data_IF_649464305872
#
_entry.id   IF_649464305872
#
_cell.length_a   1.000
_cell.length_b   1.000
_cell.length_c   1.000
_cell.angle_alpha   90.00
_cell.angle_beta   90.00
_cell.angle_gamma   90.00
#
_symmetry.space_group_name_H-M   'P 1'
#
loop_
_entity.id
_entity.type
_entity.pdbx_description
1 polymer ?
#
# COMPACT_ATOMS: atom_id res chain seq x y z
N UNK A 1 6.97 37.97 -39.84
CA UNK A 1 7.57 36.34 -39.68
C UNK A 1 6.97 35.51 -39.02
N UNK A 2 7.16 34.40 -39.22
CA UNK A 2 6.62 32.54 -38.45
C UNK A 2 6.70 33.10 -37.30
N UNK A 3 5.21 32.71 -36.35
CA UNK A 3 4.64 32.25 -34.85
C UNK A 3 5.91 31.07 -34.33
N UNK A 4 6.29 31.00 -33.11
CA UNK A 4 7.26 30.10 -33.10
C UNK A 4 6.24 29.81 -31.63
N UNK A 5 6.91 28.46 -31.00
CA UNK A 5 5.73 28.23 -29.90
C UNK A 5 6.98 27.37 -28.74
N UNK A 6 6.54 27.20 -28.04
CA UNK A 6 7.31 26.90 -26.27
C UNK A 6 6.69 25.07 -26.75
N UNK A 7 8.16 24.60 -26.60
CA UNK A 7 8.45 23.22 -26.91
C UNK A 7 7.40 22.35 -25.96
N UNK A 8 7.28 22.72 -24.80
CA UNK A 8 6.33 21.90 -23.71
C UNK A 8 5.27 21.82 -23.56
N UNK A 9 4.75 23.60 -23.93
CA UNK A 9 3.10 23.48 -23.92
C UNK A 9 2.57 23.60 -25.27
N UNK A 10 3.44 24.20 -26.24
CA UNK A 10 2.69 24.32 -26.98
C UNK A 10 2.19 25.71 -27.83
N UNK A 11 2.63 26.53 -26.69
CA UNK A 11 2.29 28.27 -26.09
C UNK A 11 2.93 28.97 -27.47
N UNK A 12 2.07 29.73 -28.38
CA UNK A 12 2.34 31.02 -29.48
C UNK A 12 3.54 31.82 -28.87
N UNK A 13 4.01 32.12 -28.95
CA UNK A 13 5.60 33.35 -28.92
C UNK A 13 5.29 34.32 -29.89
N UNK A 14 4.17 35.69 -29.77
CA UNK A 14 3.70 36.37 -31.11
C UNK A 14 5.27 37.23 -30.72
N UNK A 15 5.80 37.41 -32.30
CA UNK A 15 6.67 38.20 -32.36
C UNK A 15 6.26 39.62 -32.32
N UNK A 16 7.39 40.69 -32.23
CA UNK A 16 6.67 42.45 -32.41
C UNK A 16 6.05 42.66 -33.66
N UNK A 17 4.94 43.05 -33.15
CA UNK A 17 4.11 43.74 -35.09
C UNK A 17 3.82 42.71 -35.82
N UNK A 18 4.05 41.64 -35.38
CA UNK A 18 2.41 40.67 -35.49
C UNK A 18 1.09 40.57 -34.70
N UNK A 19 0.53 39.81 -35.66
CA UNK A 19 -1.11 39.05 -35.20
C UNK A 19 -1.59 40.81 -34.96
N UNK A 20 -2.14 41.91 -35.39
CA UNK A 20 -2.46 42.74 -35.87
C UNK A 20 -4.40 42.58 -35.84
N UNK A 21 -5.31 42.79 -34.99
CA UNK A 21 -6.59 42.25 -35.16
C UNK A 21 -6.61 41.03 -34.19
N UNK A 22 -5.34 40.48 -34.41
CA UNK A 22 -6.23 38.91 -34.07
C UNK A 22 -4.94 38.54 -32.35
N UNK A 23 -4.30 39.04 -32.03
CA UNK A 23 -3.40 39.27 -30.93
C UNK A 23 -4.00 38.62 -29.66
N UNK A 24 -5.10 39.44 -29.42
CA UNK A 24 -6.05 38.94 -28.28
C UNK A 24 -6.94 37.27 -28.35
N UNK A 25 -7.26 37.11 -29.83
CA UNK A 25 -7.64 35.77 -29.39
C UNK A 25 -6.36 34.82 -29.46
N UNK A 26 -5.07 34.85 -29.76
CA UNK A 26 -4.01 33.99 -29.86
C UNK A 26 -3.72 34.19 -28.53
N UNK A 27 -3.72 35.34 -27.65
CA UNK A 27 -3.30 35.35 -26.03
C UNK A 27 -4.48 34.71 -25.21
N UNK A 28 -5.91 34.72 -25.89
CA UNK A 28 -6.75 34.05 -24.93
C UNK A 28 -6.50 32.71 -25.07
N UNK A 29 -5.88 32.45 -26.71
CA UNK A 29 -5.76 30.38 -26.31
C UNK A 29 -4.66 30.13 -25.57
N UNK A 30 -3.08 31.06 -25.51
CA UNK A 30 -2.12 30.91 -24.93
C UNK A 30 -2.71 31.05 -23.63
N UNK A 31 -3.37 31.58 -22.89
CA UNK A 31 -3.84 31.40 -21.62
C UNK A 31 -4.77 30.27 -21.02
N UNK A 32 -5.92 29.55 -22.11
CA UNK A 32 -6.27 28.21 -22.40
C UNK A 32 -5.55 27.52 -21.77
N UNK A 33 -4.57 27.39 -22.59
CA UNK A 33 -2.96 25.95 -22.87
C UNK A 33 -2.51 26.38 -21.73
N UNK A 34 -2.20 27.45 -21.04
CA UNK A 34 -1.39 27.25 -19.44
C UNK A 34 -2.32 27.02 -18.46
N UNK A 35 -3.66 27.22 -19.00
CA UNK A 35 -4.94 26.86 -17.57
C UNK A 35 -4.80 25.47 -17.74
N UNK A 36 -4.95 24.67 -18.93
CA UNK A 36 -4.91 23.12 -19.09
C UNK A 36 -3.68 22.47 -18.56
N UNK A 37 -2.72 22.70 -18.66
CA UNK A 37 -1.43 22.53 -17.81
C UNK A 37 -1.09 22.49 -16.70
N UNK A 38 -2.01 23.55 -16.22
CA UNK A 38 -1.91 23.65 -14.30
C UNK A 38 -2.63 22.65 -14.15
N UNK A 39 -4.06 22.91 -14.31
CA UNK A 39 -5.03 23.13 -13.81
C UNK A 39 -6.13 21.65 -14.53
N UNK A 40 -5.79 21.32 -15.91
CA UNK A 40 -6.56 20.53 -16.65
C UNK A 40 -6.32 19.12 -16.09
N UNK A 41 -7.90 18.51 -16.30
CA UNK A 41 -8.42 17.00 -16.01
C UNK A 41 -8.70 16.24 -17.38
N UNK A 42 -7.76 16.06 -17.95
CA UNK A 42 -8.49 15.12 -19.41
C UNK A 42 -8.95 13.79 -19.09
N UNK A 43 -10.16 13.13 -19.80
CA UNK A 43 -11.25 12.21 -19.93
C UNK A 43 -10.50 11.84 -21.06
N UNK A 44 -9.82 11.00 -21.43
CA UNK A 44 -9.61 10.08 -22.37
C UNK A 44 -10.08 8.56 -22.38
N UNK A 45 -10.77 8.69 -23.74
CA UNK A 45 -11.42 7.66 -23.94
C UNK A 45 -10.48 6.61 -25.14
N UNK A 46 -10.11 5.29 -24.49
CA UNK A 46 -9.33 4.84 -25.29
C UNK A 46 -9.81 3.35 -26.34
N UNK A 47 -9.45 3.42 -27.08
CA UNK A 47 -10.12 1.94 -28.02
C UNK A 47 -8.97 1.10 -28.89
N UNK A 48 -9.07 0.32 -29.45
CA UNK A 48 -8.35 -0.43 -29.93
C UNK A 48 -7.05 -0.46 -28.83
N UNK A 49 -5.80 -0.60 -29.37
CA UNK A 49 -4.38 -0.90 -28.59
C UNK A 49 -3.70 0.12 -28.77
N UNK A 50 -3.71 1.55 -29.74
CA UNK A 50 -2.47 2.37 -29.30
C UNK A 50 -3.64 3.73 -29.51
N UNK A 51 -3.09 4.87 -28.61
CA UNK A 51 -3.50 5.87 -29.04
C UNK A 51 -2.14 7.34 -28.66
N UNK A 52 -2.85 8.59 -29.36
CA UNK A 52 -1.72 9.40 -29.38
C UNK A 52 -2.12 10.52 -28.17
N UNK A 53 -1.33 10.60 -27.80
CA UNK A 53 -1.76 12.25 -26.73
C UNK A 53 -0.63 13.16 -27.67
N UNK A 54 -1.71 14.49 -28.35
CA UNK A 54 -0.53 15.54 -28.94
C UNK A 54 -0.41 16.87 -27.56
N UNK A 55 0.65 17.08 -28.18
CA UNK A 55 0.43 18.72 -27.37
C UNK A 55 0.61 19.57 -28.56
N UNK A 56 -0.23 20.35 -29.33
CA UNK A 56 -0.49 21.22 -30.59
C UNK A 56 -0.09 21.90 -30.29
N UNK A 57 0.55 23.03 -31.11
CA UNK A 57 1.00 24.21 -31.35
C UNK A 57 0.33 25.28 -31.45
N UNK A 58 -0.26 25.95 -30.45
CA UNK A 58 -0.97 27.32 -30.42
C UNK A 58 -2.68 26.81 -30.63
N UNK A 59 -2.67 25.60 -30.41
CA UNK A 59 -4.09 25.22 -30.19
C UNK A 59 -4.63 24.52 -28.65
N UNK A 60 -5.50 24.05 -28.21
CA UNK A 60 -5.94 23.18 -27.12
C UNK A 60 -5.60 21.83 -27.28
N UNK A 61 -5.00 21.15 -26.88
CA UNK A 61 -5.16 19.65 -27.69
C UNK A 61 -4.42 18.53 -25.97
N UNK A 62 -4.92 17.31 -26.16
CA UNK A 62 -4.86 16.25 -25.08
C UNK A 62 -3.72 15.91 -24.26
N UNK A 63 -2.73 15.96 -25.41
CA UNK A 63 -1.59 15.96 -24.69
C UNK A 63 -0.82 16.84 -23.21
N UNK A 64 -1.80 18.45 -23.24
CA UNK A 64 -1.44 19.70 -22.67
C UNK A 64 -2.13 19.25 -21.18
N UNK A 65 -3.07 18.39 -20.86
CA UNK A 65 -3.09 18.29 -19.63
C UNK A 65 -2.30 17.33 -18.93
N UNK A 66 -2.92 18.13 -17.46
CA UNK A 66 -1.21 17.44 -16.19
C UNK A 66 -1.94 16.27 -15.74
N UNK A 67 -3.22 16.27 -15.66
CA UNK A 67 -4.29 15.25 -15.58
C UNK A 67 -4.86 14.17 -16.35
N UNK A 68 -4.21 12.90 -16.10
CA UNK A 68 -5.10 11.69 -17.43
C UNK A 68 -5.89 10.68 -16.58
N UNK A 69 -7.12 10.85 -17.04
CA UNK A 69 -7.77 9.54 -17.04
C UNK A 69 -8.53 8.71 -17.85
N UNK A 70 -7.90 7.66 -17.91
CA UNK A 70 -8.27 6.94 -19.33
C UNK A 70 -9.39 6.05 -19.08
N UNK A 71 -10.23 6.00 -19.53
CA UNK A 71 -11.27 5.01 -19.76
C UNK A 71 -11.50 4.80 -21.25
N UNK A 72 -12.83 4.17 -21.21
CA UNK A 72 -13.43 3.27 -22.80
C UNK A 72 -13.14 1.58 -22.60
N UNK A 73 -12.83 1.20 -23.70
CA UNK A 73 -12.64 -0.32 -23.49
C UNK A 73 -11.69 -0.64 -24.92
N UNK A 74 -10.63 -0.28 -24.69
CA UNK A 74 -9.53 -0.98 -25.54
C UNK A 74 -9.88 -2.22 -26.14
N UNK A 75 -9.41 -2.93 -26.83
CA UNK A 75 -9.32 -4.17 -27.07
C UNK A 75 -8.38 -5.09 -26.76
N UNK A 76 -7.62 -4.66 -25.99
CA UNK A 76 -6.38 -5.22 -25.03
C UNK A 76 -5.55 -4.27 -24.35
N UNK A 77 -3.97 -4.40 -24.13
CA UNK A 77 -3.08 -3.70 -23.68
C UNK A 77 -2.60 -2.82 -24.86
N UNK A 78 -3.58 -1.21 -24.00
CA UNK A 78 -3.26 -0.13 -25.14
C UNK A 78 -2.27 0.88 -24.73
N UNK A 79 -0.97 1.58 -26.02
CA UNK A 79 0.17 1.68 -25.87
C UNK A 79 -0.15 3.57 -26.01
N UNK A 80 0.10 3.78 -25.11
CA UNK A 80 -0.35 5.50 -25.54
C UNK A 80 0.79 6.11 -25.51
N UNK A 81 1.06 7.06 -26.40
CA UNK A 81 2.25 7.76 -27.14
C UNK A 81 1.97 9.16 -26.64
N UNK A 82 2.87 10.17 -26.11
CA UNK A 82 3.01 11.36 -26.46
C UNK A 82 3.72 12.01 -26.86
N UNK A 83 3.06 12.81 -27.59
CA UNK A 83 3.94 13.99 -28.95
C UNK A 83 3.83 15.13 -28.61
N UNK A 84 4.53 15.95 -29.01
CA UNK A 84 5.75 15.64 -29.59
C UNK A 84 7.02 14.85 -28.39
N UNK A 85 7.32 13.88 -28.93
CA UNK A 85 8.62 13.16 -28.41
C UNK A 85 9.88 14.68 -27.98
N UNK A 86 9.39 15.44 -28.43
CA UNK A 86 10.84 16.80 -27.44
C UNK A 86 10.21 17.55 -26.06
N UNK A 87 9.34 16.91 -26.20
CA UNK A 87 8.53 17.82 -24.68
C UNK A 87 8.43 17.26 -23.73
N UNK A 88 9.00 17.96 -22.63
CA UNK A 88 9.33 17.59 -21.14
C UNK A 88 7.49 17.48 -20.97
N UNK A 89 7.32 16.68 -19.55
CA UNK A 89 6.18 17.10 -19.39
C UNK A 89 5.84 16.18 -18.07
N UNK A 90 5.00 16.21 -16.99
CA UNK A 90 4.50 15.61 -15.60
C UNK A 90 3.16 15.28 -16.15
N UNK A 91 2.74 14.10 -16.07
CA UNK A 91 1.51 13.65 -15.97
C UNK A 91 1.14 12.70 -14.83
N UNK A 92 -0.11 13.32 -14.06
CA UNK A 92 -0.62 11.86 -12.81
C UNK A 92 -1.62 11.50 -13.72
N UNK A 93 -1.60 9.97 -14.11
CA UNK A 93 -2.14 9.07 -14.92
C UNK A 93 -3.34 8.61 -14.05
N UNK A 94 -4.35 8.05 -14.43
CA UNK A 94 -4.97 7.05 -13.33
C UNK A 94 -5.95 5.80 -14.48
N UNK A 95 -5.55 4.97 -14.95
CA UNK A 95 -6.18 4.07 -15.52
C UNK A 95 -7.49 3.70 -15.11
N UNK A 96 -8.67 3.68 -15.38
CA UNK A 96 -9.80 2.72 -15.67
C UNK A 96 -10.39 2.45 -16.96
N UNK A 97 -9.55 1.96 -17.54
CA UNK A 97 -9.87 1.72 -19.46
C UNK A 97 -10.22 0.08 -19.02
N UNK A 98 -9.84 -0.34 -18.80
CA UNK A 98 -10.68 -2.08 -18.43
C UNK A 98 -9.22 -2.99 -18.71
N UNK A 99 -8.11 -2.22 -19.25
CA UNK A 99 -7.13 -3.09 -19.78
C UNK A 99 -5.76 -2.40 -19.70
N UNK A 100 -4.49 -3.00 -19.45
CA UNK A 100 -3.29 -2.39 -18.94
C UNK A 100 -2.86 -1.38 -19.92
N UNK A 101 -2.57 0.02 -19.59
CA UNK A 101 -1.83 0.88 -20.71
C UNK A 101 -0.73 1.14 -20.54
N UNK A 102 0.13 1.57 -21.34
CA UNK A 102 1.40 1.30 -21.70
C UNK A 102 1.59 2.68 -22.30
N UNK A 103 2.72 3.74 -21.29
CA UNK A 103 2.81 5.10 -21.79
C UNK A 103 4.41 5.20 -22.31
N UNK A 104 4.74 5.86 -23.36
CA UNK A 104 5.45 6.01 -24.33
C UNK A 104 5.89 6.99 -24.88
N UNK A 105 7.00 7.28 -25.52
CA UNK A 105 6.99 8.84 -25.74
C UNK A 105 8.29 8.71 -27.02
N UNK A 106 9.17 7.85 -26.80
CA UNK A 106 9.77 7.62 -27.98
C UNK A 106 10.67 6.06 -27.88
N UNK A 107 11.64 5.74 -28.22
CA UNK A 107 12.56 4.88 -28.17
C UNK A 107 12.85 4.06 -26.49
N UNK A 108 12.92 5.08 -25.81
CA UNK A 108 13.38 4.93 -24.75
C UNK A 108 12.30 3.97 -23.63
N UNK A 109 12.36 3.99 -22.14
CA UNK A 109 11.77 2.93 -21.21
C UNK A 109 10.49 3.50 -21.38
N UNK A 110 9.40 2.94 -20.92
CA UNK A 110 7.92 2.99 -20.97
C UNK A 110 7.66 2.17 -19.87
N UNK A 111 6.54 3.01 -19.08
CA UNK A 111 5.77 2.69 -17.97
C UNK A 111 4.14 2.09 -18.34
N UNK A 112 4.34 0.91 -17.15
CA UNK A 112 3.07 0.21 -17.86
C UNK A 112 1.91 0.43 -16.09
N UNK A 113 0.88 1.22 -16.47
CA UNK A 113 -0.26 1.61 -15.99
C UNK A 113 -1.71 0.05 -16.25
N UNK A 114 -1.43 -0.06 -14.87
CA UNK A 114 -2.54 -1.52 -14.73
C UNK A 114 -4.29 -0.76 -14.86
N UNK A 115 -4.83 -1.59 -15.25
CA UNK A 115 -6.23 -0.99 -15.06
C UNK A 115 -6.38 -1.07 -13.30
N UNK A 116 -7.06 -0.03 -13.16
CA UNK A 116 -7.48 0.46 -11.82
C UNK A 116 -6.48 1.19 -11.18
N UNK A 117 -5.15 1.03 -11.54
CA UNK A 117 -4.01 1.67 -11.05
C UNK A 117 -3.85 3.40 -11.55
N UNK A 118 -3.16 4.36 -10.42
CA UNK A 118 -2.80 5.73 -10.94
C UNK A 118 -0.94 5.39 -10.71
N UNK A 119 -0.73 6.29 -11.55
CA UNK A 119 0.69 6.50 -12.04
C UNK A 119 1.21 8.19 -11.83
N UNK A 120 2.23 8.65 -11.26
CA UNK A 120 2.84 9.78 -11.34
C UNK A 120 4.04 9.63 -12.25
N UNK A 121 3.98 10.22 -13.03
CA UNK A 121 5.18 9.93 -14.78
C UNK A 121 5.53 11.35 -15.00
N UNK A 122 6.84 10.75 -15.61
CA UNK A 122 7.47 12.30 -16.66
C UNK A 122 7.97 11.67 -17.95
N UNK A 123 7.08 11.99 -18.70
CA UNK A 123 8.14 12.32 -20.43
C UNK A 123 9.38 13.40 -20.16
N UNK A 124 10.57 12.61 -20.40
CA UNK A 124 11.27 13.24 -20.30
C UNK A 124 11.90 14.50 -21.58
N UNK A 125 11.11 14.63 -23.00
CA UNK A 125 11.40 15.08 -23.79
C UNK A 125 12.62 14.81 -25.06
N UNK A 126 13.55 13.64 -24.51
CA UNK A 126 14.52 13.44 -25.15
C UNK A 126 15.09 12.99 -26.65
N UNK A 127 13.75 13.70 -27.69
CA UNK A 127 13.63 13.29 -28.84
C UNK A 127 13.40 11.28 -29.52
N UNK A 128 14.04 11.57 -30.13
CA UNK A 128 14.35 9.20 -30.46
C UNK A 128 14.59 8.98 -29.47
N UNK A 129 15.15 9.24 -28.61
CA UNK A 129 15.52 8.16 -27.29
C UNK A 129 14.59 8.69 -26.20
N UNK A 130 13.52 9.16 -26.41
CA UNK A 130 12.31 9.74 -25.53
C UNK A 130 11.66 8.72 -24.17
N UNK A 131 12.01 8.93 -23.06
CA UNK A 131 11.51 8.09 -21.87
C UNK A 131 10.04 8.35 -21.35
N UNK A 132 9.37 7.54 -20.56
CA UNK A 132 8.48 8.07 -19.89
C UNK A 132 9.05 7.40 -18.35
N UNK A 133 9.35 7.76 -17.32
CA UNK A 133 9.56 7.55 -15.92
C UNK A 133 8.63 7.87 -14.96
N UNK A 134 8.60 6.58 -14.31
CA UNK A 134 7.43 6.66 -12.79
C UNK A 134 8.61 6.83 -12.14
N UNK A 135 7.70 7.97 -11.28
CA UNK A 135 8.12 8.64 -10.22
C UNK A 135 6.99 8.11 -8.87
N UNK A 136 5.89 7.59 -9.23
CA UNK A 136 5.10 7.23 -8.25
C UNK A 136 5.79 6.47 -6.59
N UNK A 137 6.86 5.52 -6.81
CA UNK A 137 7.81 5.23 -6.16
C UNK A 137 8.69 5.58 -4.78
N UNK A 138 8.71 6.94 -6.00
CA UNK A 138 9.42 7.74 -4.30
C UNK A 138 8.79 8.68 -3.77
N UNK A 139 7.39 8.51 -4.44
CA UNK A 139 6.40 9.09 -3.28
C UNK A 139 5.89 8.50 -2.48
N UNK A 140 5.97 7.33 -2.73
CA UNK A 140 5.44 6.21 -1.30
C UNK A 140 6.19 6.10 -0.39
N UNK A 141 6.11 6.58 0.63
CA UNK A 141 6.49 6.57 2.09
C UNK A 141 6.30 4.95 2.20
N UNK A 142 7.53 4.30 1.79
CA UNK A 142 8.06 3.09 1.81
C UNK A 142 7.85 2.86 3.31
N UNK A 143 6.80 2.65 4.28
CA UNK A 143 6.66 2.82 5.92
C UNK A 143 7.75 1.55 6.21
N UNK A 144 8.87 1.58 5.88
CA UNK A 144 9.78 0.53 6.17
C UNK A 144 10.01 -0.03 7.67
N UNK A 145 8.90 0.91 8.79
CA UNK A 145 8.48 0.31 9.86
C UNK A 145 7.37 0.42 9.76
N UNK A 146 5.90 0.36 9.42
CA UNK A 146 4.90 0.12 9.69
C UNK A 146 4.41 -1.75 9.56
N UNK A 147 4.12 -1.93 10.55
CA UNK A 147 3.48 -3.66 10.69
C UNK A 147 2.61 -4.13 9.42
N UNK A 148 2.81 -4.53 8.06
CA UNK A 148 1.93 -5.28 7.41
C UNK A 148 1.10 -6.24 7.93
N UNK A 149 -0.11 -6.00 7.98
CA UNK A 149 -1.71 -6.41 8.42
C UNK A 149 -1.67 -8.19 7.73
N UNK A 150 -1.36 -8.35 6.19
CA UNK A 150 -1.01 -9.58 6.03
C UNK A 150 0.45 -10.30 6.48
N UNK A 151 1.11 -9.49 7.78
CA UNK A 151 2.31 -10.63 7.80
C UNK A 151 1.79 -11.04 9.07
N UNK A 152 0.71 -10.56 9.84
CA UNK A 152 0.24 -11.20 11.29
C UNK A 152 1.61 -10.93 12.18
N UNK A 153 2.18 -10.26 12.02
CA UNK A 153 3.36 -9.51 12.51
C UNK A 153 4.72 -10.45 12.55
N UNK A 154 4.90 -11.16 11.44
CA UNK A 154 5.78 -12.36 11.11
C UNK A 154 7.18 -11.77 10.65
N UNK A 155 6.93 -9.74 10.40
CA UNK A 155 7.68 -8.76 9.99
C UNK A 155 8.14 -7.54 11.33
N UNK A 156 8.08 -8.07 12.25
CA UNK A 156 8.37 -7.47 13.73
C UNK A 156 10.35 -8.04 13.83
N UNK A 157 10.87 -6.69 13.35
CA UNK A 157 12.55 -7.08 13.77
C UNK A 157 12.62 -7.24 15.21
N UNK A 158 12.15 -7.30 16.05
CA UNK A 158 12.80 -7.90 17.26
C UNK A 158 11.13 -7.66 18.51
N UNK A 159 11.01 -9.04 17.92
CA UNK A 159 9.67 -9.87 19.12
C UNK A 159 9.67 -9.38 20.63
N UNK A 160 11.21 -9.67 21.07
CA UNK A 160 11.33 -9.19 22.53
C UNK A 160 11.02 -7.99 23.06
N UNK A 161 11.63 -6.79 21.91
CA UNK A 161 11.01 -5.63 22.34
C UNK A 161 9.78 -5.35 22.28
N UNK A 162 9.21 -5.66 21.06
CA UNK A 162 7.58 -5.22 21.41
C UNK A 162 6.88 -6.08 22.56
N UNK A 163 7.26 -7.28 23.01
CA UNK A 163 6.78 -7.92 24.13
C UNK A 163 6.59 -6.96 25.37
N UNK A 164 8.16 -6.50 25.26
CA UNK A 164 8.59 -4.98 26.47
C UNK A 164 7.91 -4.09 26.47
N UNK A 165 7.31 -3.58 25.13
CA UNK A 165 6.73 -2.61 25.10
C UNK A 165 5.26 -2.72 25.21
N UNK A 166 5.03 -3.94 25.04
CA UNK A 166 3.63 -3.77 25.80
C UNK A 166 3.11 -4.96 27.17
N UNK A 167 4.42 -4.53 27.71
CA UNK A 167 4.34 -4.69 29.06
C UNK A 167 4.18 -6.17 29.19
N UNK A 168 4.59 -7.34 28.38
CA UNK A 168 4.10 -9.00 28.29
C UNK A 168 5.31 -9.60 28.91
N UNK A 169 6.07 -9.13 30.01
CA UNK A 169 7.20 -9.87 30.33
C UNK A 169 6.83 -11.44 30.40
N UNK A 170 7.74 -12.56 29.81
CA UNK A 170 7.34 -13.93 29.96
C UNK A 170 8.46 -14.40 31.41
N UNK A 171 7.28 -15.11 32.15
CA UNK A 171 7.40 -15.31 33.14
C UNK A 171 7.17 -14.71 34.52
N UNK A 172 6.30 -13.34 34.07
CA UNK A 172 6.17 -12.18 34.97
C UNK A 172 4.46 -12.22 34.58
N UNK A 173 3.67 -11.76 33.51
CA UNK A 173 2.54 -11.81 32.49
C UNK A 173 2.20 -12.65 31.66
N UNK A 174 3.25 -13.55 31.15
CA UNK A 174 3.22 -14.80 30.15
C UNK A 174 3.76 -15.10 30.72
N UNK A 175 3.08 -16.75 31.29
CA UNK A 175 3.93 -17.67 31.38
C UNK A 175 4.70 -18.67 30.45
N UNK A 176 6.18 -18.57 30.99
CA UNK A 176 7.55 -19.35 30.35
C UNK A 176 6.62 -20.56 29.77
N UNK A 177 7.19 -20.87 28.84
CA UNK A 177 6.85 -22.45 28.16
C UNK A 177 7.41 -23.50 29.44
N UNK A 178 6.90 -23.87 30.02
CA UNK A 178 7.51 -24.82 31.00
C UNK A 178 7.07 -26.46 30.68
N UNK A 179 7.74 -27.41 29.84
CA UNK A 179 7.69 -28.76 29.72
C UNK A 179 7.06 -29.70 30.98
N UNK A 180 7.58 -29.07 32.07
CA UNK A 180 6.62 -29.90 33.60
C UNK A 180 5.60 -29.73 33.60
N UNK A 181 4.89 -27.78 33.71
CA UNK A 181 3.53 -27.64 33.87
C UNK A 181 2.76 -28.13 32.57
N UNK A 182 3.41 -27.77 31.44
CA UNK A 182 2.96 -28.12 30.37
C UNK A 182 2.66 -30.16 30.02
N UNK A 183 3.16 -30.87 30.87
CA UNK A 183 3.49 -32.45 31.42
C UNK A 183 2.21 -32.61 32.18
N UNK A 184 2.21 -31.58 33.53
CA UNK A 184 1.15 -31.66 34.43
C UNK A 184 0.05 -31.50 33.62
N UNK A 185 -0.19 -30.40 33.37
CA UNK A 185 -1.83 -29.83 32.65
C UNK A 185 -1.95 -31.50 31.68
N UNK A 186 -1.68 -32.02 30.76
CA UNK A 186 -1.73 -32.71 29.65
C UNK A 186 -2.35 -33.78 30.51
N UNK A 187 -1.44 -34.21 31.59
CA UNK A 187 -1.15 -35.78 31.96
C UNK A 187 -2.08 -36.11 33.25
N UNK A 188 -2.77 -34.83 34.06
CA UNK A 188 -3.59 -35.25 34.68
C UNK A 188 -4.70 -34.50 34.72
N UNK A 189 -6.02 -34.70 34.96
CA UNK A 189 -7.44 -34.73 34.75
C UNK A 189 -7.36 -33.51 36.29
N UNK A 190 -7.66 -32.49 35.94
CA UNK A 190 -7.92 -31.56 37.26
C UNK A 190 -9.01 -31.57 37.35
N UNK A 191 -9.89 -31.19 39.08
CA UNK A 191 -10.90 -31.20 39.29
C UNK A 191 -11.51 -29.72 38.57
N UNK A 192 -12.77 -29.80 38.25
CA UNK A 192 -13.49 -28.41 37.82
C UNK A 192 -14.14 -27.95 38.85
N UNK A 193 -14.01 -28.19 39.69
CA UNK A 193 -14.67 -27.18 41.31
C UNK A 193 -13.70 -27.26 42.56
N UNK A 194 -13.43 -25.97 42.92
CA UNK A 194 -12.59 -25.95 44.45
C UNK A 194 -13.07 -27.39 45.24
N UNK A 195 -12.39 -27.49 46.14
CA UNK A 195 -12.61 -28.71 47.49
C UNK A 195 -13.38 -27.55 48.46
N UNK A 196 -13.71 -28.68 49.42
CA UNK A 196 -13.92 -27.96 50.79
C UNK A 196 -13.00 -27.37 51.11
N UNK A 197 -12.77 -26.91 52.51
CA UNK A 197 -12.02 -26.33 53.90
C UNK A 197 -11.73 -27.98 54.65
N UNK A 198 -9.93 -28.28 54.89
CA UNK A 198 -9.57 -28.95 54.87
C UNK A 198 -9.53 -30.36 54.06
N UNK A 199 -9.74 -30.58 52.90
CA UNK A 199 -9.23 -30.98 51.76
C UNK A 199 -8.17 -30.64 51.29
N UNK A 200 -6.95 -31.99 50.63
CA UNK A 200 -6.09 -31.79 49.51
C UNK A 200 -6.07 -32.44 48.55
N UNK A 201 -5.27 -31.87 47.15
CA UNK A 201 -5.49 -32.70 46.21
C UNK A 201 -4.38 -33.26 46.21
N UNK A 202 -5.60 -34.72 45.97
CA UNK A 202 -4.95 -36.11 45.83
C UNK A 202 -5.04 -36.54 44.73
N UNK A 203 -3.68 -36.92 44.06
CA UNK A 203 -3.83 -38.63 43.05
C UNK A 203 -4.58 -39.85 43.25
N UNK A 204 -5.39 -40.12 42.32
CA UNK A 204 -5.61 -41.77 42.33
C UNK A 204 -4.74 -42.89 41.90
N UNK A 205 -3.43 -42.62 41.27
CA UNK A 205 -2.62 -43.27 40.88
C UNK A 205 -2.85 -43.62 39.59
N UNK A 206 -3.91 -42.50 38.50
CA UNK A 206 -4.42 -43.13 37.27
C UNK A 206 -4.52 -41.88 36.68
N UNK A 207 -3.50 -40.62 36.98
CA UNK A 207 -3.53 -39.22 36.12
C UNK A 207 -4.59 -38.61 36.78
N UNK A 208 -5.51 -38.91 37.76
CA UNK A 208 -6.70 -37.72 38.27
C UNK A 208 -6.63 -37.34 39.35
N UNK A 209 -6.92 -35.88 40.06
CA UNK A 209 -6.39 -35.75 40.82
C UNK A 209 -8.18 -35.22 41.18
N UNK A 210 -8.02 -34.83 42.68
CA UNK A 210 -9.31 -35.16 43.35
C UNK A 210 -9.24 -34.33 44.62
N UNK A 211 -10.01 -33.54 45.17
CA UNK A 211 -9.77 -33.32 46.82
C UNK A 211 -10.56 -34.33 47.63
N UNK A 212 -9.83 -34.50 48.51
CA UNK A 212 -9.81 -35.90 49.22
C UNK A 212 -9.22 -34.87 50.41
N UNK A 213 -9.63 -35.71 52.51
CA UNK A 213 -9.58 -35.27 53.38
C UNK A 213 -8.17 -35.36 53.45
N UNK A 214 -7.76 -34.10 54.15
CA UNK A 214 -5.99 -33.94 54.37
C UNK A 214 -5.68 -34.62 55.71
N UNK A 215 -6.72 -35.32 56.11
CA UNK A 215 -6.18 -35.48 57.58
C UNK A 215 -6.35 -37.16 58.04
N UNK A 216 -5.47 -37.40 59.24
CA UNK A 216 -5.56 -38.67 59.64
C UNK A 216 -6.97 -38.84 60.07
N UNK A 217 -7.63 -39.26 59.56
CA UNK A 217 -8.79 -39.80 60.05
C UNK A 217 -9.37 -39.79 61.49
N UNK A 218 -9.95 -39.39 61.92
CA UNK A 218 -9.86 -38.85 63.50
C UNK A 218 -9.92 -40.33 64.21
N UNK A 219 -10.71 -41.33 63.37
CA UNK A 219 -10.24 -42.70 63.95
C UNK A 219 -8.66 -43.12 63.93
N UNK A 220 -7.89 -42.67 63.19
CA UNK A 220 -6.42 -43.14 63.63
C UNK A 220 -5.79 -42.33 64.40
N UNK A 221 -6.22 -40.86 64.68
CA UNK A 221 -6.05 -39.94 65.67
C UNK A 221 -5.99 -40.45 67.18
N UNK A 222 -7.49 -40.73 67.20
CA UNK A 222 -7.73 -41.29 68.49
C UNK A 222 -7.22 -42.58 68.97
N UNK A 223 -6.64 -43.74 68.12
CA UNK A 223 -6.61 -45.12 67.84
C UNK A 223 -4.91 -44.55 68.43
N UNK A 224 -3.92 -43.71 68.14
CA UNK A 224 -2.76 -43.46 68.23
C UNK A 224 -2.58 -42.35 69.71
N UNK A 225 -3.94 -41.55 70.32
CA UNK A 225 -4.06 -41.54 71.42
C UNK A 225 -4.10 -41.90 72.29
N UNK A 226 -4.81 -43.32 72.01
CA UNK A 226 -5.05 -44.51 73.09
C UNK A 226 -4.09 -45.42 73.08
N UNK A 227 -3.10 -45.68 72.30
CA UNK A 227 -1.64 -46.14 72.52
C UNK A 227 -1.03 -45.68 72.64
N UNK A 228 -0.23 -44.48 72.50
CA UNK A 228 0.54 -43.64 72.62
C UNK A 228 -0.15 -42.40 74.30
N UNK A 229 -0.94 -42.31 74.10
CA UNK A 229 -1.36 -41.52 75.47
C UNK A 229 -1.42 -42.21 76.65
#
# INVERSE_FOLDING_TARGET
MTSTYTTNGGIELIPTGEQSGTWGTTTNTSWNIVDRLTNGVGSITLSGTTHTLTTSEGSLSDGQYGVLLFAGSPSGTNTVTFAPNDADHIYIVKNSSGESVILSQGAGANVTVANGKSAIVYADGAGVGAAVVDITSTFVVTDSGALQVANNLSDLNNAATARTNLSLVVGTNVLAYDSNLQSFVTTFTLPTSDGNADQALVTNGSATLSFADAGIGIGKSIAMAIVFG
#
